data_IF_172418397249
#
_entry.id   IF_172418397249
#
_cell.length_a   1.000
_cell.length_b   1.000
_cell.length_c   1.000
_cell.angle_alpha   90.00
_cell.angle_beta   90.00
_cell.angle_gamma   90.00
#
_symmetry.space_group_name_H-M   'P 1'
#
loop_
_entity.id
_entity.type
_entity.pdbx_description
1 polymer ?
#
# COMPACT_ATOMS: atom_id res chain seq x y z
N UNK A 1 -13.90 3.60 -6.81
CA UNK A 1 -13.16 2.18 -7.20
C UNK A 1 -14.27 1.27 -7.03
N UNK A 2 -14.94 -0.09 -7.54
CA UNK A 2 -15.66 -1.32 -7.96
C UNK A 2 -14.54 -2.11 -6.95
N UNK A 3 -15.02 -3.54 -6.62
CA UNK A 3 -14.79 -4.67 -5.94
C UNK A 3 -14.08 -5.08 -7.39
N UNK A 4 -12.63 -5.38 -7.73
CA UNK A 4 -11.89 -6.33 -8.96
C UNK A 4 -11.44 -7.43 -8.43
N UNK A 5 -12.07 -8.47 -9.37
CA UNK A 5 -11.47 -10.41 -8.87
C UNK A 5 -10.85 -10.42 -10.01
N UNK A 6 -9.11 -10.73 -9.92
CA UNK A 6 -8.09 -11.26 -10.63
C UNK A 6 -7.58 -12.33 -10.92
N UNK A 7 -7.84 -12.91 -11.35
CA UNK A 7 -6.85 -14.43 -11.49
C UNK A 7 -5.22 -13.98 -11.97
N UNK A 8 -4.52 -14.49 -10.33
CA UNK A 8 -3.26 -14.20 -10.18
C UNK A 8 -2.50 -15.55 -10.85
N UNK A 9 -1.89 -15.50 -11.48
CA UNK A 9 -1.53 -16.83 -11.72
C UNK A 9 -0.55 -17.56 -11.37
N UNK A 10 0.46 -16.37 -10.41
CA UNK A 10 1.66 -17.10 -9.29
C UNK A 10 0.96 -17.96 -8.33
N UNK A 11 -0.16 -17.68 -7.50
CA UNK A 11 -1.06 -18.26 -6.76
C UNK A 11 -1.89 -19.10 -7.58
N UNK A 12 -2.03 -19.27 -8.68
CA UNK A 12 -3.37 -20.19 -8.84
C UNK A 12 -4.57 -19.75 -8.61
N UNK A 13 -4.45 -18.35 -7.89
CA UNK A 13 -6.49 -18.18 -7.05
C UNK A 13 -6.57 -16.88 -7.89
N UNK A 14 -8.03 -16.86 -7.01
CA UNK A 14 -8.47 -15.50 -7.42
C UNK A 14 -7.68 -14.28 -6.40
N UNK A 15 -7.43 -12.96 -7.22
CA UNK A 15 -7.43 -11.88 -6.20
C UNK A 15 -8.52 -11.23 -6.09
N UNK A 16 -9.26 -10.77 -5.05
CA UNK A 16 -10.11 -9.64 -5.02
C UNK A 16 -9.35 -8.38 -4.31
N UNK A 17 -9.48 -7.08 -4.63
CA UNK A 17 -8.55 -6.24 -4.09
C UNK A 17 -10.58 -5.64 -4.64
N UNK A 18 -10.87 -4.50 -3.16
CA UNK A 18 -11.53 -3.88 -2.59
C UNK A 18 -11.41 -2.22 -2.03
N UNK A 19 -11.77 -1.08 -2.18
CA UNK A 19 -11.82 -0.17 -0.91
C UNK A 19 -11.92 -0.65 0.53
N UNK A 20 -11.11 -0.56 1.47
CA UNK A 20 -11.42 -0.74 2.71
C UNK A 20 -12.54 0.52 3.21
N UNK A 21 -13.90 -0.12 3.87
CA UNK A 21 -14.91 0.09 4.24
C UNK A 21 -14.02 1.74 5.70
N UNK A 22 -14.50 2.93 5.28
CA UNK A 22 -14.18 3.62 6.56
C UNK A 22 -14.26 3.35 7.96
N UNK A 23 -13.65 3.31 8.99
CA UNK A 23 -13.63 2.74 10.00
C UNK A 23 -12.76 0.87 10.07
N UNK A 24 -12.53 0.51 9.20
CA UNK A 24 -12.61 -0.76 9.23
C UNK A 24 -10.91 -1.59 9.85
N UNK A 25 -10.94 -0.84 11.10
CA UNK A 25 -10.09 -1.19 12.21
C UNK A 25 -9.33 -3.03 11.93
N UNK A 26 -10.65 -3.50 11.79
CA UNK A 26 -10.11 -4.98 12.07
C UNK A 26 -9.66 -5.66 10.64
N UNK A 27 -9.78 -4.90 9.57
CA UNK A 27 -9.02 -5.52 8.74
C UNK A 27 -7.70 -4.77 8.50
N UNK A 28 -7.59 -3.62 9.01
CA UNK A 28 -5.91 -3.27 9.07
C UNK A 28 -5.20 -4.18 10.13
N UNK A 29 -6.15 -4.74 11.66
CA UNK A 29 -5.05 -5.32 12.62
C UNK A 29 -4.89 -6.49 11.65
N UNK A 30 -5.61 -7.37 11.12
CA UNK A 30 -5.87 -8.81 10.78
C UNK A 30 -4.49 -8.90 9.76
N UNK A 31 -4.54 -8.03 9.37
CA UNK A 31 -3.25 -7.40 8.00
C UNK A 31 -1.79 -7.21 8.78
N UNK A 32 -1.84 -6.36 9.69
CA UNK A 32 -0.76 -6.02 10.64
C UNK A 32 0.15 -7.68 11.26
N UNK A 33 -1.09 -8.22 12.09
CA UNK A 33 -0.36 -9.42 12.67
C UNK A 33 0.03 -10.68 11.61
N UNK A 34 -0.39 -10.19 9.94
CA UNK A 34 0.34 -11.30 8.82
C UNK A 34 2.05 -10.32 8.60
N UNK A 35 2.21 -9.47 9.26
CA UNK A 35 3.71 -9.05 8.84
C UNK A 35 4.57 -9.57 10.09
N UNK A 36 5.52 -10.22 9.37
CA UNK A 36 7.06 -10.31 10.56
C UNK A 36 7.44 -9.28 10.70
N UNK A 37 8.09 -9.16 11.54
CA UNK A 37 8.66 -7.95 12.98
C UNK A 37 9.54 -7.34 11.66
N UNK A 38 10.47 -7.83 10.25
CA UNK A 38 10.80 -7.17 9.44
C UNK A 38 10.21 -6.55 8.74
N UNK A 39 9.07 -7.24 8.49
CA UNK A 39 8.25 -6.37 7.26
C UNK A 39 7.26 -5.23 7.83
N UNK A 40 6.99 -4.96 9.52
CA UNK A 40 6.17 -3.85 10.06
C UNK A 40 7.67 -3.11 10.22
N UNK A 41 8.99 -3.27 10.33
CA UNK A 41 9.69 -2.51 10.07
C UNK A 41 9.80 -1.56 9.13
N UNK A 42 9.67 -2.43 8.18
CA UNK A 42 10.36 -2.17 6.89
C UNK A 42 8.93 -0.99 6.43
N UNK A 43 7.99 -1.08 6.46
CA UNK A 43 6.12 -0.52 6.61
C UNK A 43 6.35 0.84 7.51
N UNK A 44 6.70 0.40 8.76
CA UNK A 44 6.63 1.94 9.34
C UNK A 44 7.66 2.40 10.19
N UNK A 45 9.32 1.83 9.01
CA UNK A 45 10.10 2.68 9.57
C UNK A 45 10.91 2.93 10.82
N UNK A 46 10.03 1.75 11.85
CA UNK A 46 10.92 1.57 13.14
C UNK A 46 10.21 0.05 13.94
N UNK A 47 10.82 -0.50 15.05
CA UNK A 47 10.59 -1.53 15.08
C UNK A 47 8.99 -1.34 15.95
N UNK A 48 8.32 -2.22 14.91
CA UNK A 48 6.44 -2.07 15.43
C UNK A 48 5.55 -3.20 16.29
N UNK A 49 5.90 -3.30 17.73
CA UNK A 49 5.77 -4.60 17.86
C UNK A 49 4.11 -4.61 17.80
N UNK A 50 2.93 -3.64 18.17
CA UNK A 50 1.64 -3.24 18.16
C UNK A 50 1.45 -1.87 17.41
N UNK A 51 -0.13 -2.28 16.74
CA UNK A 51 -0.70 -0.48 16.48
C UNK A 51 -1.49 -0.18 17.51
N UNK A 52 -1.29 1.20 18.05
CA UNK A 52 -2.19 1.54 19.05
C UNK A 52 -3.61 1.93 18.56
N UNK A 53 -4.68 2.16 19.16
CA UNK A 53 -5.52 2.30 18.78
C UNK A 53 -6.14 3.52 17.64
N UNK A 54 -5.09 4.63 18.53
CA UNK A 54 -5.37 5.66 17.20
C UNK A 54 -4.61 5.57 15.61
N UNK A 55 -3.64 4.87 15.91
CA UNK A 55 -2.54 4.52 14.72
C UNK A 55 -3.69 3.62 13.87
N UNK A 56 -4.80 2.52 14.60
CA UNK A 56 -5.50 1.81 13.80
C UNK A 56 -6.59 2.55 13.08
N UNK A 57 -7.23 3.52 13.91
CA UNK A 57 -8.09 4.43 13.01
C UNK A 57 -7.99 5.54 12.36
N UNK A 58 -6.80 5.74 12.17
CA UNK A 58 -5.61 6.24 11.11
C UNK A 58 -5.90 5.86 9.80
N UNK A 59 -5.11 4.68 9.85
CA UNK A 59 -4.79 3.50 8.93
C UNK A 59 -6.38 3.13 8.67
N UNK A 60 -6.90 2.84 9.05
CA UNK A 60 -8.70 2.55 8.57
C UNK A 60 -9.19 3.85 8.27
N UNK A 61 -9.02 4.87 8.38
CA UNK A 61 -9.82 6.86 7.71
C UNK A 61 -9.55 6.41 6.06
N UNK A 62 -10.72 6.51 5.98
CA UNK A 62 -11.11 6.47 4.01
C UNK A 62 -12.08 7.51 4.03
N UNK A 63 -11.67 8.30 2.93
CA UNK A 63 -12.44 9.56 2.59
C UNK A 63 -11.94 10.35 1.22
N UNK A 64 -12.48 11.41 1.28
CA UNK A 64 -11.62 12.08 -0.29
C UNK A 64 -10.28 12.12 -0.30
N UNK A 65 -9.65 12.44 0.77
CA UNK A 65 -7.71 12.65 1.12
C UNK A 65 -7.00 11.16 1.08
N UNK A 66 -7.97 10.19 1.54
CA UNK A 66 -7.40 8.95 1.82
C UNK A 66 -8.34 7.71 1.53
N UNK A 67 -7.15 7.05 0.33
CA UNK A 67 -7.34 6.05 -0.74
C UNK A 67 -7.05 4.90 -0.45
N UNK A 68 -7.85 3.38 -0.01
CA UNK A 68 -7.55 3.08 0.62
C UNK A 68 -8.07 1.68 -0.24
N UNK A 69 -6.74 0.66 -0.65
CA UNK A 69 -7.28 -0.90 -1.18
C UNK A 69 -6.78 -2.00 -0.26
N UNK A 70 -7.33 -2.60 0.09
CA UNK A 70 -7.05 -4.16 0.91
C UNK A 70 -7.79 -5.15 -0.88
N UNK A 71 -6.31 -6.34 -0.21
CA UNK A 71 -6.84 -7.51 -1.94
C UNK A 71 -6.76 -8.73 -0.42
N UNK A 72 -7.35 -9.71 -0.95
CA UNK A 72 -7.41 -10.69 -0.56
C UNK A 72 -7.54 -11.41 -1.72
N UNK A 73 -7.22 -13.01 -0.84
CA UNK A 73 -7.14 -14.36 -2.00
C UNK A 73 -7.85 -15.26 -1.72
N UNK A 74 -8.23 -16.16 -2.83
CA UNK A 74 -9.67 -16.85 -2.36
C UNK A 74 -9.06 -17.98 -1.54
N UNK A 75 -10.25 -18.30 -0.66
CA UNK A 75 -9.55 -19.30 0.34
C UNK A 75 -8.90 -18.63 1.45
N UNK A 76 -8.85 -18.24 1.52
CA UNK A 76 -8.42 -17.05 2.72
C UNK A 76 -9.05 -15.83 3.13
N UNK A 77 -9.45 -15.72 4.96
CA UNK A 77 -10.61 -14.79 5.23
C UNK A 77 -10.14 -14.13 5.53
N UNK A 78 -8.09 -13.83 5.72
CA UNK A 78 -7.80 -12.88 6.24
C UNK A 78 -7.67 -11.90 4.87
N UNK A 79 -6.87 -10.31 5.25
CA UNK A 79 -6.48 -9.77 3.94
C UNK A 79 -5.43 -10.36 3.65
N UNK A 80 -4.76 -10.02 2.40
CA UNK A 80 -3.59 -10.75 1.88
C UNK A 80 -2.48 -9.25 1.71
N UNK A 81 -3.08 -8.09 1.89
CA UNK A 81 -2.27 -6.71 1.28
C UNK A 81 -3.40 -5.76 1.60
N UNK A 82 -2.61 -4.45 1.64
CA UNK A 82 -2.97 -3.11 1.49
C UNK A 82 -2.13 -2.28 0.92
N UNK A 83 -2.77 -1.42 0.17
CA UNK A 83 -2.13 0.28 -0.45
C UNK A 83 -3.01 1.27 0.23
N UNK A 84 -2.37 2.73 0.11
CA UNK A 84 -3.03 3.50 0.79
C UNK A 84 -2.09 4.97 -0.05
N UNK A 85 -3.45 5.81 -0.25
CA UNK A 85 -2.59 7.04 -0.55
C UNK A 85 -3.36 7.81 0.45
N UNK A 86 -2.37 8.91 0.99
CA UNK A 86 -3.17 10.09 1.79
C UNK A 86 -2.58 11.55 0.77
N UNK A 87 -3.69 12.05 0.84
CA UNK A 87 -3.38 13.53 0.07
C UNK A 87 -2.48 14.38 1.11
N UNK A 88 -1.76 15.27 0.47
CA UNK A 88 -1.10 16.49 1.42
C UNK A 88 -1.95 17.65 1.63
N UNK A 89 -1.62 18.07 2.44
CA UNK A 89 -2.85 19.07 2.70
C UNK A 89 -1.86 20.32 2.32
N UNK A 90 -0.76 20.23 2.17
CA UNK A 90 -0.01 21.27 1.36
C UNK A 90 -0.05 21.80 0.09
N UNK A 91 -0.54 20.27 -0.87
CA UNK A 91 0.16 20.44 -2.06
C UNK A 91 -1.31 19.23 -2.27
N UNK A 92 -2.34 20.28 -2.62
CA UNK A 92 -3.97 18.72 -2.36
C UNK A 92 -3.84 18.44 -4.02
N UNK A 93 -2.53 18.37 -4.98
CA UNK A 93 -2.32 17.53 -6.15
C UNK A 93 -1.45 16.14 -5.93
N UNK A 94 -0.65 16.53 -4.64
CA UNK A 94 0.25 15.42 -4.27
C UNK A 94 -0.24 14.22 -3.34
N UNK A 95 0.15 13.18 -3.14
CA UNK A 95 -0.52 12.28 -1.90
C UNK A 95 0.79 11.35 -1.46
N UNK A 96 1.20 11.06 -0.27
CA UNK A 96 1.86 9.69 0.57
C UNK A 96 1.27 8.60 -0.12
N UNK A 97 1.96 7.54 -0.79
CA UNK A 97 2.23 6.36 -0.80
C UNK A 97 3.06 5.17 -0.39
N UNK A 98 1.60 4.23 0.52
CA UNK A 98 2.53 3.26 1.47
C UNK A 98 1.57 1.57 0.63
N UNK A 99 2.28 0.76 1.19
CA UNK A 99 1.67 -0.05 0.46
C UNK A 99 2.55 -1.53 1.94
N UNK A 100 1.40 -2.79 2.08
CA UNK A 100 2.04 -3.66 2.50
C UNK A 100 1.27 -5.20 2.11
N UNK A 101 2.40 -6.13 2.25
CA UNK A 101 1.53 -7.61 1.83
C UNK A 101 2.34 -8.62 3.06
N UNK A 102 1.02 -9.68 3.21
CA UNK A 102 1.19 -10.25 4.21
C UNK A 102 2.60 -11.40 3.82
N UNK A 103 3.18 -11.56 4.54
CA UNK A 103 4.84 -12.39 4.45
C UNK A 103 4.79 -13.41 3.34
N UNK A 104 3.36 -14.17 3.91
CA UNK A 104 3.40 -15.36 2.90
C UNK A 104 2.70 -15.11 1.15
N UNK A 105 2.33 -13.78 1.27
CA UNK A 105 1.87 -13.42 -0.35
C UNK A 105 2.73 -12.34 -0.99
N UNK A 106 3.88 -12.08 0.05
CA UNK A 106 5.15 -11.51 -0.95
C UNK A 106 5.50 -12.20 -2.32
N UNK A 107 5.75 -11.74 -3.45
CA UNK A 107 6.62 -12.24 -4.15
C UNK A 107 5.61 -12.52 -5.35
N UNK A 108 4.36 -12.85 -5.16
CA UNK A 108 3.27 -13.26 -5.85
C UNK A 108 2.60 -12.16 -6.82
N UNK A 109 3.08 -10.79 -6.84
CA UNK A 109 2.37 -9.94 -8.00
C UNK A 109 1.22 -9.11 -6.83
N UNK A 110 1.24 -9.60 -5.73
CA UNK A 110 -0.51 -8.59 -4.81
C UNK A 110 0.21 -6.86 -4.99
N UNK A 111 1.46 -7.11 -4.12
CA UNK A 111 1.66 -5.61 -4.62
C UNK A 111 1.71 -4.72 -5.67
N UNK A 112 1.93 -5.21 -6.55
CA UNK A 112 2.05 -4.55 -7.87
C UNK A 112 0.59 -4.43 -8.19
N UNK A 113 -0.36 -5.28 -8.18
CA UNK A 113 -1.53 -5.26 -8.19
C UNK A 113 -2.14 -3.92 -7.67
N UNK A 114 -2.27 -3.68 -6.26
CA UNK A 114 -2.87 -2.76 -5.44
C UNK A 114 -1.97 -1.34 -5.57
N UNK A 115 -0.65 -1.38 -5.93
CA UNK A 115 -0.43 -0.20 -6.15
C UNK A 115 -0.97 0.36 -7.55
N UNK A 116 -1.12 -0.55 -8.30
CA UNK A 116 -1.34 -0.13 -9.81
C UNK A 116 -2.62 0.70 -9.75
N UNK A 117 -3.73 -0.24 -8.95
CA UNK A 117 -5.13 -0.03 -8.90
C UNK A 117 -5.32 1.11 -8.40
N UNK A 118 -4.77 1.43 -7.31
CA UNK A 118 -4.59 2.28 -6.10
C UNK A 118 -4.11 3.80 -6.59
N UNK A 119 -3.22 4.20 -7.35
CA UNK A 119 -2.61 4.72 -8.47
C UNK A 119 -4.04 5.27 -9.66
N UNK A 120 -4.48 4.44 -9.90
CA UNK A 120 -5.66 4.64 -11.37
C UNK A 120 -6.66 5.39 -10.01
N UNK A 121 -6.94 4.69 -9.38
CA UNK A 121 -8.19 5.94 -8.33
C UNK A 121 -7.82 6.77 -7.45
N UNK A 122 -6.65 6.87 -7.24
CA UNK A 122 -5.59 8.35 -7.51
C UNK A 122 -5.61 9.15 -8.28
N UNK A 123 -5.09 8.76 -9.65
CA UNK A 123 -5.78 10.03 -10.19
C UNK A 123 -7.10 10.58 -10.50
N UNK A 124 -7.96 9.59 -10.88
CA UNK A 124 -9.27 10.06 -10.89
C UNK A 124 -9.56 10.87 -9.71
N UNK A 125 -9.04 11.24 -8.69
CA UNK A 125 -9.41 12.02 -7.73
C UNK A 125 -8.47 12.76 -7.14
N UNK A 126 -7.71 13.24 -8.80
CA UNK A 126 -6.96 14.51 -9.51
C UNK A 126 -5.39 15.06 -8.66
N UNK A 127 -5.13 13.61 -7.99
CA UNK A 127 -3.56 13.33 -7.38
C UNK A 127 -2.60 12.95 -8.97
N UNK A 128 -2.05 14.21 -9.06
CA UNK A 128 -0.95 14.14 -10.05
C UNK A 128 0.40 13.42 -9.64
N UNK A 129 1.08 13.69 -8.45
CA UNK A 129 2.15 13.08 -8.02
C UNK A 129 2.34 12.55 -6.80
N UNK A 130 2.57 11.51 -6.35
CA UNK A 130 3.08 10.48 -5.60
C UNK A 130 4.45 10.61 -4.77
N UNK A 131 4.39 10.61 -3.78
CA UNK A 131 5.87 10.17 -2.79
C UNK A 131 5.59 8.92 -1.90
N UNK A 132 6.72 8.39 -1.94
CA UNK A 132 6.76 7.28 -1.02
C UNK A 132 8.25 7.22 -0.59
N UNK A 133 8.23 6.95 0.97
CA UNK A 133 9.39 6.80 1.85
C UNK A 133 9.61 5.51 1.59
N UNK A 134 10.73 4.80 1.65
CA UNK A 134 11.00 3.44 1.63
C UNK A 134 12.58 3.17 2.22
N UNK A 135 12.55 2.21 3.54
CA UNK A 135 14.13 1.96 3.62
C UNK A 135 14.94 1.32 2.54
N UNK A 136 16.12 2.09 2.77
CA UNK A 136 16.84 2.05 1.10
C UNK A 136 17.42 0.17 1.27
N UNK A 137 17.26 -0.65 2.42
CA UNK A 137 17.67 -1.77 2.00
C UNK A 137 16.57 -3.03 1.78
N UNK A 138 15.08 -2.26 1.40
CA UNK A 138 13.67 -2.79 1.19
C UNK A 138 14.13 -2.65 -0.57
N UNK A 139 15.01 -3.55 -0.95
CA UNK A 139 14.78 -3.81 -2.54
C UNK A 139 13.81 -4.21 -3.33
N UNK A 140 12.91 -5.51 -2.29
CA UNK A 140 11.47 -5.82 -2.94
C UNK A 140 10.57 -4.72 -3.38
N UNK A 141 10.31 -3.38 -2.11
CA UNK A 141 9.82 -2.57 -2.60
C UNK A 141 10.11 -1.48 -3.50
N UNK A 142 11.26 -1.24 -3.18
CA UNK A 142 12.15 -0.46 -4.56
C UNK A 142 11.73 -0.55 -5.80
N UNK A 143 12.10 -2.00 -5.98
CA UNK A 143 12.35 -2.59 -7.17
C UNK A 143 10.30 -2.99 -8.08
N UNK A 144 9.59 -2.95 -6.84
CA UNK A 144 8.01 -2.77 -7.29
C UNK A 144 7.69 -1.66 -7.61
N UNK A 145 8.35 -0.40 -6.98
CA UNK A 145 7.96 1.13 -7.45
C UNK A 145 8.81 1.32 -8.63
N UNK A 146 9.75 0.69 -8.86
CA UNK A 146 10.37 1.24 -10.33
C UNK A 146 9.67 0.54 -11.21
N UNK A 147 9.40 -0.60 -10.99
CA UNK A 147 8.45 -1.31 -12.60
C UNK A 147 6.70 -0.40 -12.81
N UNK A 148 5.80 -0.07 -11.51
CA UNK A 148 4.69 0.27 -11.55
C UNK A 148 4.69 2.17 -12.20
N UNK A 149 5.96 2.55 -11.82
CA UNK A 149 6.23 4.17 -11.62
C UNK A 149 6.71 4.68 -12.80
N UNK A 150 6.36 4.74 -14.19
CA UNK A 150 7.03 5.41 -14.97
C UNK A 150 7.92 6.47 -15.10
N UNK A 151 7.46 7.87 -14.60
CA UNK A 151 8.10 8.91 -14.37
C UNK A 151 8.24 9.38 -12.84
N UNK A 152 9.51 8.96 -12.61
CA UNK A 152 9.96 8.98 -11.50
C UNK A 152 11.45 9.23 -10.96
N UNK A 153 11.37 10.08 -9.73
CA UNK A 153 12.76 10.16 -9.41
C UNK A 153 12.98 9.61 -7.88
N UNK A 154 14.32 9.25 -7.58
CA UNK A 154 15.08 8.62 -6.37
C UNK A 154 16.01 8.91 -6.14
N UNK A 155 15.79 9.44 -4.15
CA UNK A 155 16.68 10.22 -3.96
C UNK A 155 16.80 9.61 -2.54
N UNK A 156 18.19 9.59 -2.08
CA UNK A 156 18.65 8.19 -0.98
C UNK A 156 19.37 9.68 -0.18
N UNK A 157 17.86 9.38 1.34
CA UNK A 157 18.38 10.51 2.41
C UNK A 157 18.11 9.62 3.64
N UNK A 158 19.76 9.25 4.15
CA UNK A 158 20.06 8.62 5.29
C UNK A 158 19.66 6.81 4.91
N UNK A 159 18.84 6.19 5.97
CA UNK A 159 18.35 5.38 5.63
C UNK A 159 17.28 4.80 4.70
N UNK A 160 16.67 5.86 4.10
CA UNK A 160 15.67 5.87 3.15
C UNK A 160 15.79 6.15 2.38
N UNK A 161 15.32 6.20 0.65
CA UNK A 161 15.11 6.45 -0.22
C UNK A 161 13.54 6.53 -0.46
N UNK A 162 13.79 7.99 -0.86
CA UNK A 162 12.39 9.15 -1.32
C UNK A 162 12.14 8.56 -2.77
N UNK A 163 11.14 8.08 -3.16
CA UNK A 163 10.57 7.63 -4.50
C UNK A 163 9.46 8.49 -4.73
N UNK A 164 9.26 9.96 -5.94
CA UNK A 164 8.50 10.83 -6.11
C UNK A 164 8.31 10.29 -7.92
N UNK A 165 6.94 10.81 -7.82
CA UNK A 165 6.29 9.93 -9.26
C UNK A 165 5.26 10.80 -9.45
N UNK A 166 5.42 11.05 -10.87
CA UNK A 166 3.75 11.74 -11.54
C UNK A 166 2.95 10.13 -11.48
N UNK A 167 1.54 10.91 -11.42
CA UNK A 167 0.73 9.99 -12.27
C UNK A 167 -0.26 10.58 -13.02
N UNK A 168 0.31 9.88 -14.17
CA UNK A 168 -0.26 10.47 -15.32
C UNK A 168 -1.02 9.46 -15.53
#
# INVERSE_FOLDING_TARGET
MHAQAIHNRSLGKVVTVRPLANGDTATVAALFDRLSPTSRERRYHAAKPRLTSAELALLAEVGPDSHVLVAHVDGDPLPAGMARVVRDESDRTAGELAFEVADRYQGHGIGKLLVELLLADARAAGIQRVDAWVQTSNQAALGLLRRVLDRRSMRVEGPETLVVATVA
#
